data_IF_903015669114
#
_entry.id   IF_903015669114
#
_cell.length_a   1.000
_cell.length_b   1.000
_cell.length_c   1.000
_cell.angle_alpha   90.00
_cell.angle_beta   90.00
_cell.angle_gamma   90.00
#
_symmetry.space_group_name_H-M   'P 1'
#
loop_
_entity.id
_entity.type
_entity.pdbx_description
1 polymer ?
#
# COMPACT_ATOMS: atom_id res chain seq x y z
N UNK A 1 -2.11 9.05 -20.22
CA UNK A 1 -2.99 7.45 -19.81
C UNK A 1 -1.64 7.04 -19.08
N UNK A 2 -0.39 7.10 -18.82
CA UNK A 2 0.53 7.11 -17.96
C UNK A 2 0.09 7.33 -16.42
N UNK A 3 -0.30 8.46 -16.47
CA UNK A 3 -0.99 9.59 -14.85
C UNK A 3 -2.11 8.20 -14.24
N UNK A 4 -2.91 7.67 -15.23
CA UNK A 4 -3.76 6.83 -14.83
C UNK A 4 -3.52 5.42 -14.46
N UNK A 5 -2.78 4.72 -15.25
CA UNK A 5 -1.99 3.58 -14.74
C UNK A 5 -1.12 3.58 -13.27
N UNK A 6 -0.98 4.97 -12.97
CA UNK A 6 -0.35 5.16 -11.66
C UNK A 6 -1.33 5.16 -10.81
N UNK A 7 -2.27 6.31 -11.31
CA UNK A 7 -3.37 6.28 -10.17
C UNK A 7 -3.97 4.42 -10.00
N UNK A 8 -4.06 4.09 -10.84
CA UNK A 8 -4.58 2.25 -10.82
C UNK A 8 -3.31 1.64 -9.91
N UNK A 9 -2.25 1.54 -10.24
CA UNK A 9 -1.25 0.95 -9.39
C UNK A 9 -1.09 1.72 -7.56
N UNK A 10 -1.48 2.49 -7.58
CA UNK A 10 -1.39 2.97 -5.89
C UNK A 10 -2.55 2.96 -5.89
N UNK A 11 -3.53 2.92 -6.19
CA UNK A 11 -5.13 2.21 -5.39
C UNK A 11 -5.08 0.84 -5.31
N UNK A 12 -4.51 -0.11 -6.18
CA UNK A 12 -4.22 -1.50 -6.08
C UNK A 12 -3.19 -1.47 -4.80
N UNK A 13 -2.39 -1.10 -5.00
CA UNK A 13 -1.21 -0.88 -3.94
C UNK A 13 -1.62 -1.07 -2.82
N UNK A 14 -2.46 0.23 -2.37
CA UNK A 14 -3.37 0.51 -1.49
C UNK A 14 -4.09 -0.46 -0.56
N UNK A 15 -4.36 -0.86 -1.58
CA UNK A 15 -5.77 -2.39 -1.30
C UNK A 15 -4.62 -3.59 -0.51
N UNK A 16 -3.50 -3.68 -1.21
CA UNK A 16 -2.59 -4.71 -0.82
C UNK A 16 -2.48 -4.69 0.15
N UNK A 17 -1.20 -3.15 0.03
CA UNK A 17 -1.05 -2.51 1.25
C UNK A 17 -1.76 -3.43 2.50
N UNK A 18 -3.18 -2.84 2.61
CA UNK A 18 -4.12 -3.45 3.50
C UNK A 18 -4.74 -4.34 3.62
N UNK A 19 -4.22 -5.02 2.99
CA UNK A 19 -4.53 -6.72 3.31
C UNK A 19 -3.18 -7.84 3.90
N UNK A 20 -1.95 -6.77 3.84
CA UNK A 20 -0.61 -6.81 4.12
C UNK A 20 -0.84 -6.30 5.32
N UNK A 21 -1.13 -5.48 5.80
CA UNK A 21 -1.47 -5.20 7.42
C UNK A 21 -2.31 -5.88 8.13
N UNK A 22 -3.67 -6.19 7.71
CA UNK A 22 -4.53 -6.96 8.04
C UNK A 22 -4.16 -8.31 8.90
N UNK A 23 -3.23 -9.19 7.78
CA UNK A 23 -2.56 -10.13 8.26
C UNK A 23 -1.55 -10.03 9.00
N UNK A 24 -0.74 -9.14 9.04
CA UNK A 24 0.47 -8.61 10.12
C UNK A 24 -0.36 -8.23 11.54
N UNK A 25 -1.33 -7.30 11.56
CA UNK A 25 -1.82 -6.82 12.49
C UNK A 25 -2.92 -8.02 13.60
N UNK A 26 -3.34 -9.13 13.06
CA UNK A 26 -4.36 -10.31 13.38
C UNK A 26 -4.41 -10.18 14.54
N UNK A 27 -3.04 -10.69 14.96
CA UNK A 27 -2.77 -10.86 16.64
C UNK A 27 -2.49 -9.51 17.21
N UNK A 28 -2.66 -8.79 17.13
CA UNK A 28 -2.21 -7.33 17.76
C UNK A 28 -4.01 -7.10 18.68
N UNK A 29 -3.66 -6.85 20.19
CA UNK A 29 -4.90 -6.52 20.35
C UNK A 29 -5.26 -5.39 20.49
N UNK A 30 -6.66 -5.06 20.24
CA UNK A 30 -7.25 -3.34 20.24
C UNK A 30 -6.56 -2.82 20.37
N UNK A 31 -6.37 -3.06 21.66
CA UNK A 31 -6.41 -1.77 22.96
C UNK A 31 -4.63 -1.24 22.35
N UNK A 32 -3.83 -1.97 22.08
CA UNK A 32 -2.08 -1.49 21.57
C UNK A 32 -2.14 -0.81 19.56
N UNK A 33 -3.53 -1.70 19.28
CA UNK A 33 -3.62 -0.71 17.56
C UNK A 33 -4.59 0.80 17.95
N UNK A 34 -5.27 0.86 19.34
CA UNK A 34 -5.66 2.34 19.34
C UNK A 34 -4.87 2.97 20.39
N UNK A 35 -3.98 2.72 20.73
CA UNK A 35 -3.35 3.62 21.88
C UNK A 35 -1.49 3.76 21.86
N UNK A 36 -1.30 2.75 20.85
CA UNK A 36 0.22 2.76 19.86
C UNK A 36 0.41 3.85 19.08
N UNK A 37 0.70 5.35 18.89
CA UNK A 37 1.16 6.31 17.65
C UNK A 37 1.59 5.52 17.05
N UNK A 38 2.99 4.82 17.35
CA UNK A 38 4.19 3.98 17.06
C UNK A 38 3.74 2.87 15.90
N UNK A 39 2.55 2.27 16.15
CA UNK A 39 1.75 1.70 15.41
C UNK A 39 1.27 2.09 14.12
N UNK A 40 0.40 2.81 14.45
CA UNK A 40 0.18 4.16 13.27
C UNK A 40 0.53 4.45 12.80
N UNK A 41 1.65 5.45 12.76
CA UNK A 41 3.07 5.57 11.89
C UNK A 41 3.46 4.74 11.35
N UNK A 42 4.50 3.13 11.99
CA UNK A 42 4.90 2.41 10.99
C UNK A 42 4.32 2.05 10.53
N UNK A 43 3.28 1.39 10.58
CA UNK A 43 1.96 0.67 9.80
C UNK A 43 1.47 1.65 8.49
N UNK A 44 1.47 2.36 8.64
CA UNK A 44 0.85 3.28 7.99
C UNK A 44 1.68 3.76 6.88
N UNK A 45 3.07 3.95 7.12
CA UNK A 45 4.39 3.74 6.30
C UNK A 45 4.52 2.96 5.42
N UNK A 46 3.97 1.67 6.04
CA UNK A 46 4.59 0.49 5.31
C UNK A 46 3.44 0.41 4.12
N UNK A 47 1.91 0.76 4.47
CA UNK A 47 1.10 0.57 3.57
C UNK A 47 1.40 1.46 2.20
N UNK A 48 1.60 3.10 2.61
CA UNK A 48 1.98 4.20 1.62
C UNK A 48 3.67 3.65 0.95
N UNK A 49 4.29 2.66 1.73
CA UNK A 49 5.55 2.06 0.79
C UNK A 49 5.02 1.00 -0.47
N UNK A 50 3.75 0.30 -0.11
CA UNK A 50 3.45 -0.41 -0.64
C UNK A 50 2.41 0.31 -2.09
N UNK A 51 1.94 1.20 -1.73
CA UNK A 51 0.91 1.83 -2.28
C UNK A 51 1.97 2.20 -3.68
N UNK A 52 3.05 3.21 -3.24
CA UNK A 52 3.98 3.69 -3.79
C UNK A 52 4.95 2.98 -5.18
N UNK A 53 5.19 1.41 -4.73
CA UNK A 53 5.62 0.19 -5.04
C UNK A 53 4.62 0.17 -6.10
N UNK A 54 3.65 -0.28 -5.77
CA UNK A 54 2.54 -1.14 -6.85
C UNK A 54 2.13 0.06 -8.00
N UNK A 55 2.06 1.43 -7.48
CA UNK A 55 2.14 2.04 -8.46
C UNK A 55 3.46 2.46 -9.44
N UNK A 56 4.62 2.28 -9.14
CA UNK A 56 5.88 2.07 -9.88
C UNK A 56 5.52 1.08 -10.74
N UNK A 57 5.62 0.11 -10.04
CA UNK A 57 5.54 -0.95 -11.21
C UNK A 57 4.39 -1.74 -12.05
N UNK A 58 3.17 -0.69 -11.78
CA UNK A 58 2.11 -0.32 -13.19
C UNK A 58 2.59 0.73 -13.89
N UNK A 59 3.00 1.78 -13.63
CA UNK A 59 3.76 2.71 -14.65
C UNK A 59 4.93 1.88 -15.43
N UNK A 60 5.66 0.87 -14.48
CA UNK A 60 6.49 1.00 -15.74
C UNK A 60 6.34 -0.84 -16.63
N UNK A 61 4.69 -1.30 -16.09
CA UNK A 61 4.29 -2.19 -16.78
C UNK A 61 3.61 -1.79 -18.14
N UNK A 62 3.20 -0.24 -17.93
CA UNK A 62 2.31 -0.18 -18.71
C UNK A 62 3.07 0.89 -19.66
N UNK A 63 4.57 1.01 -19.06
CA UNK A 63 5.39 1.53 -20.03
C UNK A 63 5.88 0.52 -21.16
N UNK A 64 6.17 -0.56 -20.69
CA UNK A 64 6.42 -1.62 -21.48
C UNK A 64 6.29 -2.58 -22.42
N UNK A 65 4.48 -2.09 -22.33
CA UNK A 65 3.48 -2.85 -22.73
C UNK A 65 2.83 -2.26 -23.77
N UNK A 66 2.67 -0.86 -23.68
CA UNK A 66 1.47 0.13 -23.96
C UNK A 66 1.69 1.67 -24.60
N UNK A 67 3.15 1.97 -24.44
CA UNK A 67 4.12 3.06 -24.99
C UNK A 67 5.32 2.91 -26.13
#
# INVERSE_FOLDING_TARGET
MVIAAGIFGLIGGFFLGQMVLYFLLRNVPREKLLNDPTIKWKYGLLNWAIALFGSYSMVVTYQEYFQ
#
